data_IF_601261536230
#
_entry.id   IF_601261536230
#
_cell.length_a   1.000
_cell.length_b   1.000
_cell.length_c   1.000
_cell.angle_alpha   90.00
_cell.angle_beta   90.00
_cell.angle_gamma   90.00
#
_symmetry.space_group_name_H-M   'P 1'
#
loop_
_entity.id
_entity.type
_entity.pdbx_description
1 polymer ?
#
# COMPACT_ATOMS: atom_id res chain seq x y z
N UNK A 1 -10.05 -23.41 -6.69
CA UNK A 1 -10.20 -21.68 -6.52
C UNK A 1 -9.04 -20.92 -6.85
N UNK A 2 -8.69 -19.63 -7.95
CA UNK A 2 -7.55 -18.70 -8.40
C UNK A 2 -7.39 -18.27 -6.76
N UNK A 3 -6.04 -17.80 -6.59
CA UNK A 3 -5.69 -17.15 -5.84
C UNK A 3 -5.89 -15.43 -5.85
N UNK A 4 -6.78 -15.15 -4.99
CA UNK A 4 -7.75 -13.06 -4.92
C UNK A 4 -6.59 -12.23 -5.35
N UNK A 5 -5.45 -12.75 -4.98
CA UNK A 5 -4.26 -11.69 -4.38
C UNK A 5 -3.28 -11.84 -5.62
N UNK A 6 -3.05 -12.56 -6.69
CA UNK A 6 -2.93 -12.51 -8.20
C UNK A 6 -3.97 -11.68 -9.02
N UNK A 7 -3.52 -10.66 -9.36
CA UNK A 7 -4.40 -10.34 -10.68
C UNK A 7 -3.31 -9.71 -12.20
N UNK A 8 -3.57 -8.64 -12.01
CA UNK A 8 -2.78 -7.93 -13.77
C UNK A 8 -1.52 -8.17 -13.08
N UNK A 9 -0.65 -8.72 -14.30
CA UNK A 9 0.84 -8.11 -14.01
C UNK A 9 1.32 -6.78 -15.18
N UNK A 10 2.04 -6.27 -15.22
CA UNK A 10 2.64 -5.09 -15.91
C UNK A 10 4.11 -4.79 -15.80
N UNK A 11 5.00 -4.79 -16.84
CA UNK A 11 6.32 -4.29 -16.42
C UNK A 11 6.70 -2.95 -15.68
N UNK A 12 7.42 -2.71 -15.03
CA UNK A 12 7.64 -1.57 -14.40
C UNK A 12 9.49 -1.50 -13.79
N UNK A 13 10.13 -0.87 -14.55
CA UNK A 13 11.18 -1.09 -14.85
C UNK A 13 11.78 -2.21 -15.47
N UNK A 14 12.61 -3.03 -14.62
CA UNK A 14 13.55 -4.41 -15.01
C UNK A 14 12.46 -5.51 -14.27
N UNK A 15 11.34 -5.25 -13.62
CA UNK A 15 10.78 -6.27 -12.99
C UNK A 15 9.13 -6.09 -13.42
N UNK A 16 8.25 -6.74 -12.68
CA UNK A 16 6.68 -7.43 -13.27
C UNK A 16 6.55 -6.75 -12.11
N UNK A 17 5.04 -5.83 -11.98
CA UNK A 17 4.87 -5.72 -10.65
C UNK A 17 3.35 -6.14 -10.90
N UNK A 18 2.56 -6.71 -9.96
CA UNK A 18 1.17 -7.49 -9.74
C UNK A 18 0.27 -6.22 -9.41
N UNK A 19 -0.83 -6.01 -9.78
CA UNK A 19 -2.08 -4.94 -9.70
C UNK A 19 -3.30 -5.40 -9.94
N UNK A 20 -4.03 -4.67 -8.89
CA UNK A 20 -5.56 -4.79 -8.84
C UNK A 20 -6.28 -3.44 -9.96
N UNK A 21 -7.17 -3.75 -10.69
CA UNK A 21 -7.40 -2.52 -11.96
C UNK A 21 -9.20 -2.95 -12.14
N UNK A 22 -10.02 -1.93 -11.24
CA UNK A 22 -11.29 -2.11 -11.28
C UNK A 22 -12.08 -0.90 -11.42
N UNK A 23 -13.17 -1.26 -11.89
CA UNK A 23 -14.47 -0.13 -12.19
C UNK A 23 -13.82 1.12 -13.20
N UNK A 24 -14.30 2.11 -13.51
CA UNK A 24 -14.16 3.05 -14.44
C UNK A 24 -14.58 4.75 -13.98
N UNK A 25 -13.82 5.76 -14.67
CA UNK A 25 -14.21 6.67 -14.43
C UNK A 25 -12.82 7.55 -14.12
N UNK A 26 -12.92 8.35 -12.65
CA UNK A 26 -11.58 9.31 -12.62
C UNK A 26 -11.06 7.87 -11.21
N UNK A 27 -9.68 8.75 -11.48
CA UNK A 27 -8.90 7.26 -11.31
C UNK A 27 -8.28 7.74 -9.73
N UNK A 28 -8.20 6.27 -8.80
CA UNK A 28 -7.88 6.37 -7.63
C UNK A 28 -6.84 5.61 -7.82
N UNK A 29 -5.56 5.83 -7.06
CA UNK A 29 -4.27 4.84 -7.12
C UNK A 29 -4.42 4.10 -5.41
N UNK A 30 -4.57 3.49 -4.88
CA UNK A 30 -4.12 2.78 -3.57
C UNK A 30 -2.90 1.98 -3.09
N UNK A 31 -2.50 2.91 -1.81
CA UNK A 31 -1.06 2.28 -1.72
C UNK A 31 -1.05 1.62 -0.06
N UNK A 32 -1.06 0.23 -0.36
CA UNK A 32 -0.63 -0.65 1.00
C UNK A 32 0.50 -0.13 1.71
N UNK A 33 -0.16 -0.94 3.20
CA UNK A 33 0.82 -0.34 4.53
C UNK A 33 2.46 -1.32 4.23
N UNK A 34 2.93 -1.05 5.08
CA UNK A 34 4.21 -2.40 5.42
C UNK A 34 4.15 -3.45 6.12
N UNK A 35 3.37 -4.66 5.98
CA UNK A 35 3.61 -5.61 7.18
C UNK A 35 3.78 -6.89 7.02
N UNK A 36 4.07 -7.89 7.50
CA UNK A 36 4.44 -9.30 7.23
C UNK A 36 2.79 -9.59 6.44
N UNK A 37 3.41 -10.03 5.23
CA UNK A 37 1.97 -10.66 4.65
C UNK A 37 1.19 -10.11 4.16
N UNK A 38 1.58 -8.58 3.43
CA UNK A 38 0.28 -7.05 3.20
C UNK A 38 0.62 -7.76 1.77
N UNK A 39 -0.43 -6.93 1.13
CA UNK A 39 -0.37 -7.11 -0.54
C UNK A 39 -1.37 -5.65 -0.63
N UNK A 40 -1.67 -5.74 -1.73
CA UNK A 40 -2.51 -4.77 -2.38
C UNK A 40 -4.43 -5.34 -1.55
N UNK A 41 -4.45 -6.41 -2.48
CA UNK A 41 -5.47 -7.09 -1.77
C UNK A 41 -6.17 -7.09 -0.28
N UNK A 42 -4.55 -8.03 0.43
CA UNK A 42 -4.89 -8.10 1.94
C UNK A 42 -5.41 -6.47 2.36
N UNK A 43 -4.65 -5.59 1.97
CA UNK A 43 -4.87 -4.03 2.59
C UNK A 43 -6.28 -3.35 2.27
N UNK A 44 -6.83 -3.98 0.50
CA UNK A 44 -7.92 -3.29 0.41
C UNK A 44 -8.84 -4.05 -0.37
N UNK A 45 -9.40 -5.18 0.12
CA UNK A 45 -9.89 -6.49 -0.57
C UNK A 45 -11.75 -5.30 -0.37
N UNK A 46 -11.66 -5.13 0.55
CA UNK A 46 -13.01 -4.09 1.67
C UNK A 46 -13.58 -3.08 1.06
N UNK A 47 -12.22 -2.22 0.47
CA UNK A 47 -12.89 -0.67 -0.22
C UNK A 47 -12.81 -0.95 -1.98
N UNK A 48 -11.59 -1.41 -2.47
CA UNK A 48 -11.72 -1.58 -3.99
C UNK A 48 -12.72 -2.20 -4.29
N UNK A 49 -13.77 -3.14 -4.00
CA UNK A 49 -15.39 -3.02 -4.79
C UNK A 49 -16.10 -2.25 -4.89
N UNK A 50 -16.58 -1.79 -3.61
CA UNK A 50 -17.18 -0.43 -3.50
C UNK A 50 -16.72 0.59 -4.25
N UNK A 51 -15.59 1.18 -4.11
CA UNK A 51 -15.22 2.35 -4.68
C UNK A 51 -15.12 1.97 -6.53
N UNK A 52 -15.04 0.82 -7.07
CA UNK A 52 -15.25 0.95 -8.45
C UNK A 52 -16.67 0.64 -8.37
N UNK A 53 -17.25 0.97 -8.11
CA UNK A 53 -18.46 1.06 -8.48
C UNK A 53 -18.60 2.47 -9.14
N UNK A 54 -17.74 3.84 -8.88
CA UNK A 54 -17.77 4.92 -9.21
C UNK A 54 -16.10 5.46 -9.30
N UNK A 55 -15.66 4.58 -9.51
CA UNK A 55 -14.03 5.37 -9.56
C UNK A 55 -13.37 3.76 -10.65
N UNK A 56 -12.69 4.44 -11.18
CA UNK A 56 -11.48 3.19 -11.34
C UNK A 56 -10.19 3.29 -10.21
N UNK A 57 -10.04 2.14 -9.96
CA UNK A 57 -9.17 1.81 -8.81
C UNK A 57 -7.76 0.91 -9.13
N UNK A 58 -6.80 1.89 -8.93
CA UNK A 58 -5.58 0.74 -9.13
C UNK A 58 -4.83 0.37 -7.91
N UNK A 59 -4.64 -0.50 -7.68
CA UNK A 59 -4.08 -0.97 -6.14
C UNK A 59 -2.83 -2.05 -6.55
N UNK A 60 -1.46 -1.36 -6.57
CA UNK A 60 -0.31 -2.41 -6.73
C UNK A 60 -0.16 -2.92 -5.94
N UNK A 61 1.05 -4.26 -5.77
CA UNK A 61 1.77 -4.55 -5.06
C UNK A 61 2.93 -3.68 -4.43
N UNK A 62 3.31 -3.19 -4.02
CA UNK A 62 4.79 -2.62 -4.11
C UNK A 62 6.14 -3.57 -3.82
N UNK A 63 7.27 -3.05 -4.96
CA UNK A 63 8.48 -4.20 -4.75
C UNK A 63 8.50 -4.75 -3.48
N UNK A 64 8.43 -6.23 -3.13
CA UNK A 64 9.10 -6.24 -1.60
C UNK A 64 8.16 -7.03 -1.14
N UNK A 65 6.61 -6.58 -1.54
CA UNK A 65 5.42 -7.24 -1.14
C UNK A 65 4.33 -7.60 -1.97
N UNK A 66 3.30 -8.81 -1.61
CA UNK A 66 2.50 -9.06 -2.18
C UNK A 66 3.04 -10.30 -3.40
N UNK A 67 2.45 -10.07 -4.62
CA UNK A 67 3.21 -10.89 -5.84
C UNK A 67 3.97 -9.89 -6.49
N UNK A 68 4.55 -8.82 -6.35
CA UNK A 68 5.25 -8.49 -7.54
C UNK A 68 6.68 -9.16 -7.00
N UNK A 69 7.48 -8.89 -8.20
CA UNK A 69 8.53 -9.60 -8.78
C UNK A 69 9.81 -9.29 -7.42
N UNK A 70 10.58 -9.94 -6.84
CA UNK A 70 11.37 -9.59 -6.13
C UNK A 70 13.33 -9.55 -6.54
N UNK A 71 13.32 -8.62 -7.38
CA UNK A 71 14.36 -8.48 -8.09
C UNK A 71 15.76 -8.55 -7.01
N UNK A 72 16.49 -9.93 -7.91
CA UNK A 72 18.00 -9.95 -6.85
C UNK A 72 18.67 -8.44 -6.75
N UNK A 73 19.45 -8.34 -6.52
CA UNK A 73 20.62 -6.65 -5.73
C UNK A 73 19.31 -5.89 -5.53
N UNK A 74 18.03 -5.74 -5.46
CA UNK A 74 16.96 -4.38 -5.41
C UNK A 74 17.53 -3.73 -4.12
N UNK A 75 17.57 -2.35 -4.27
CA UNK A 75 17.56 -1.60 -2.92
C UNK A 75 15.99 -1.35 -2.58
N UNK A 76 15.50 -1.77 -1.47
CA UNK A 76 14.27 -1.24 -1.11
C UNK A 76 14.42 0.32 0.10
N UNK A 77 13.93 1.26 -0.62
CA UNK A 77 14.26 1.99 -0.34
C UNK A 77 12.89 3.24 -1.22
N UNK A 78 12.62 4.12 -0.48
CA UNK A 78 11.75 5.64 -1.11
C UNK A 78 11.52 5.76 -2.18
N UNK A 79 13.21 5.97 -2.87
CA UNK A 79 13.32 6.04 -4.61
C UNK A 79 13.01 5.30 -5.24
N UNK A 80 12.84 3.68 -4.99
CA UNK A 80 12.84 2.63 -5.29
C UNK A 80 11.00 2.55 -5.58
N UNK A 81 10.67 2.57 -4.88
CA UNK A 81 8.81 2.42 -4.07
C UNK A 81 8.36 3.95 -5.42
N UNK A 82 8.90 4.99 -5.22
CA UNK A 82 8.19 5.87 -5.81
C UNK A 82 8.77 5.82 -7.38
N UNK A 83 9.96 5.72 -7.85
CA UNK A 83 10.22 5.08 -9.51
C UNK A 83 9.45 3.79 -10.11
N UNK A 84 8.87 2.73 -8.97
CA UNK A 84 7.97 1.88 -9.94
C UNK A 84 6.37 2.59 -9.97
N UNK A 85 6.17 3.29 -9.23
CA UNK A 85 5.12 3.73 -8.87
C UNK A 85 4.71 4.78 -10.33
N UNK A 86 5.56 5.68 -10.57
CA UNK A 86 5.93 6.45 -11.32
C UNK A 86 5.84 5.27 -13.00
N UNK A 87 6.86 4.58 -13.54
CA UNK A 87 6.40 3.23 -13.90
C UNK A 87 5.35 2.83 -13.85
N UNK A 88 4.89 2.28 -13.29
CA UNK A 88 3.01 1.94 -13.49
C UNK A 88 2.25 2.68 -14.09
N UNK A 89 2.38 4.08 -13.48
CA UNK A 89 1.74 5.18 -13.96
C UNK A 89 1.51 5.49 -15.88
N UNK A 90 3.05 5.43 -16.11
CA UNK A 90 3.77 5.30 -17.13
C UNK A 90 2.70 3.98 -18.56
N UNK A 91 3.34 2.93 -17.64
CA UNK A 91 2.83 2.07 -18.42
C UNK A 91 1.76 1.28 -18.67
N UNK A 92 0.96 1.98 -17.57
CA UNK A 92 -0.62 2.18 -17.67
C UNK A 92 -1.19 3.66 -18.58
N UNK A 93 -0.53 4.73 -18.72
CA UNK A 93 -0.74 5.59 -20.04
C UNK A 93 -1.64 6.42 -18.92
N UNK A 94 -1.19 6.24 -17.29
CA UNK A 94 -1.94 7.43 -16.19
C UNK A 94 -1.18 8.48 -16.57
N UNK A 95 -1.79 10.19 -16.90
CA UNK A 95 -1.11 10.92 -16.83
C UNK A 95 -1.46 11.73 -15.04
N UNK A 96 -2.83 11.02 -14.95
CA UNK A 96 -2.65 12.01 -13.58
C UNK A 96 -3.40 11.16 -12.18
N UNK A 97 -3.52 11.18 -10.82
CA UNK A 97 -4.48 10.62 -10.86
C UNK A 97 -4.85 10.60 -8.88
N UNK A 98 -5.37 10.44 -8.52
CA UNK A 98 -5.78 10.72 -6.53
C UNK A 98 -5.17 9.35 -6.05
N UNK A 99 -4.60 10.07 -5.21
CA UNK A 99 -3.83 8.99 -4.13
C UNK A 99 -4.46 8.46 -3.29
N UNK A 100 -4.39 7.47 -1.98
CA UNK A 100 -4.71 6.99 -1.34
C UNK A 100 -4.01 5.32 -0.31
N UNK A 101 -3.44 6.50 0.93
CA UNK A 101 -2.39 6.04 1.38
C UNK A 101 -1.97 5.26 2.51
N UNK A 102 -1.49 3.89 2.74
CA UNK A 102 -1.89 3.15 4.34
C UNK A 102 -1.06 3.54 4.96
N UNK A 103 -0.75 3.90 6.19
CA UNK A 103 0.70 3.66 6.72
C UNK A 103 2.06 3.83 6.29
N UNK A 104 2.72 2.71 5.72
CA UNK A 104 3.63 3.34 4.69
C UNK A 104 3.50 3.57 3.45
N UNK A 105 2.34 3.16 3.16
CA UNK A 105 1.79 3.88 1.65
C UNK A 105 1.61 5.13 1.66
N UNK A 106 0.83 6.04 3.00
CA UNK A 106 0.84 7.55 3.07
C UNK A 106 2.22 8.01 3.07
N UNK A 107 3.46 7.29 3.53
CA UNK A 107 4.69 8.38 3.51
C UNK A 107 5.22 8.12 1.85
N UNK A 108 5.03 7.01 1.18
CA UNK A 108 5.31 7.09 -0.26
C UNK A 108 4.26 7.86 -1.34
N UNK A 109 3.30 8.00 -0.59
CA UNK A 109 1.82 9.08 -1.11
C UNK A 109 2.62 11.08 -1.32
N UNK A 110 3.12 10.89 -0.03
CA UNK A 110 3.92 12.28 0.12
C UNK A 110 4.96 12.57 -0.70
N UNK A 111 5.80 11.45 -0.40
CA UNK A 111 7.22 11.72 -1.35
C UNK A 111 6.80 11.70 -2.65
N UNK A 112 6.03 11.19 -3.19
CA UNK A 112 5.28 11.07 -4.89
C UNK A 112 4.84 12.48 -5.25
N UNK A 113 4.25 12.79 -4.42
CA UNK A 113 3.98 14.36 -3.83
C UNK A 113 4.53 15.39 -4.23
N UNK A 114 5.74 15.20 -3.56
CA UNK A 114 6.63 16.09 -3.27
C UNK A 114 7.13 16.00 -5.06
N UNK A 115 7.91 15.21 -5.00
CA UNK A 115 8.72 15.08 -6.33
C UNK A 115 7.82 15.07 -7.39
N UNK A 116 6.78 14.97 -7.52
CA UNK A 116 5.49 14.31 -9.03
C UNK A 116 4.57 15.45 -8.56
N UNK A 117 4.20 16.64 -8.30
CA UNK A 117 3.47 17.31 -7.90
C UNK A 117 2.74 17.60 -8.89
N UNK A 118 2.64 17.09 -10.11
CA UNK A 118 2.11 17.73 -11.45
C UNK A 118 0.86 16.39 -11.75
N UNK A 119 1.22 15.33 -11.03
CA UNK A 119 1.19 13.84 -11.93
C UNK A 119 0.00 13.00 -10.34
N UNK A 120 -0.59 13.68 -9.35
CA UNK A 120 -1.33 14.24 -8.20
C UNK A 120 -2.40 14.74 -8.12
N UNK A 121 -3.71 14.69 -8.11
CA UNK A 121 -4.82 15.83 -7.51
C UNK A 121 -5.36 15.97 -6.34
N UNK A 122 -5.08 15.10 -5.77
CA UNK A 122 -5.79 15.07 -4.02
C UNK A 122 -4.91 13.73 -3.73
N UNK A 123 -5.06 13.83 -2.66
CA UNK A 123 -3.96 12.59 -1.72
C UNK A 123 -4.94 12.06 -0.27
N UNK A 124 -5.20 11.22 0.15
CA UNK A 124 -5.99 10.76 1.07
C UNK A 124 -4.65 9.75 2.08
N UNK A 125 -4.35 10.28 3.74
CA UNK A 125 -3.64 9.69 4.22
C UNK A 125 -4.70 8.82 5.83
N UNK A 126 -4.34 7.43 5.59
CA UNK A 126 -4.39 6.92 6.46
C UNK A 126 -3.25 6.12 7.17
N UNK A 127 -3.33 6.66 8.48
CA UNK A 127 -2.53 6.71 9.52
C UNK A 127 -1.09 6.44 8.79
N UNK A 128 -0.85 7.47 8.30
CA UNK A 128 0.81 7.88 7.60
C UNK A 128 1.89 7.55 8.47
N UNK A 129 3.04 7.22 8.36
CA UNK A 129 3.98 7.46 8.44
C UNK A 129 4.82 8.38 7.63
N UNK A 130 5.81 8.67 8.12
CA UNK A 130 6.75 10.21 7.12
C UNK A 130 6.64 11.72 7.81
N UNK A 131 5.76 11.19 8.49
CA UNK A 131 6.00 12.87 9.39
C UNK A 131 6.20 12.62 10.83
N UNK A 132 6.62 13.42 11.53
CA UNK A 132 7.03 13.86 13.04
C UNK A 132 6.08 13.34 13.66
N UNK A 133 6.05 12.76 15.23
CA UNK A 133 4.71 12.39 16.03
C UNK A 133 5.58 11.68 16.68
N UNK A 134 5.05 11.44 18.18
CA UNK A 134 5.41 11.13 19.64
C UNK A 134 5.61 9.65 19.39
N UNK A 135 5.96 8.86 19.82
CA UNK A 135 6.20 7.36 20.04
C UNK A 135 4.71 6.97 21.09
N UNK A 136 3.69 6.38 20.37
CA UNK A 136 3.17 5.89 21.64
C UNK A 136 3.03 4.54 22.04
N UNK A 137 2.53 4.45 23.26
CA UNK A 137 2.72 2.86 24.04
C UNK A 137 2.30 1.91 23.05
N UNK A 138 1.15 2.04 22.06
CA UNK A 138 0.59 1.45 21.32
C UNK A 138 1.86 0.60 19.78
N UNK A 139 2.42 2.15 19.21
CA UNK A 139 3.48 2.13 18.00
C UNK A 139 4.59 1.45 19.30
N UNK A 140 4.89 1.81 20.19
CA UNK A 140 6.20 1.01 20.49
C UNK A 140 6.30 -0.42 21.20
N UNK A 141 5.02 -0.85 21.40
CA UNK A 141 4.88 -2.41 21.37
C UNK A 141 4.67 -3.00 19.97
N UNK A 142 3.71 -2.40 19.16
CA UNK A 142 4.20 -2.70 17.42
C UNK A 142 5.12 -2.64 16.97
N UNK A 143 6.07 -2.01 17.33
CA UNK A 143 7.43 -1.70 16.51
C UNK A 143 8.47 -2.63 17.39
N UNK A 144 8.74 -3.08 18.55
CA UNK A 144 9.42 -3.41 19.87
C UNK A 144 8.90 -4.70 19.70
N UNK A 145 7.74 -5.20 19.07
CA UNK A 145 7.38 -6.96 19.41
C UNK A 145 8.48 -7.49 19.12
N UNK A 146 8.15 -8.45 20.20
CA UNK A 146 8.54 -10.05 20.50
C UNK A 146 7.96 -11.13 20.07
N UNK A 147 8.34 -12.15 19.53
CA UNK A 147 7.12 -13.03 19.72
C UNK A 147 7.29 -13.82 20.37
N UNK A 148 5.69 -13.89 21.18
CA UNK A 148 5.37 -14.47 21.99
C UNK A 148 4.09 -14.66 22.50
N UNK A 149 3.15 -15.77 22.68
CA UNK A 149 1.41 -15.87 22.97
C UNK A 149 1.33 -14.08 23.82
N UNK A 150 2.01 -13.83 25.24
CA UNK A 150 1.53 -13.31 25.77
C UNK A 150 1.36 -11.78 25.52
N UNK A 151 2.83 -11.19 24.42
CA UNK A 151 2.85 -10.39 23.15
C UNK A 151 2.32 -9.87 22.48
N UNK A 152 1.74 -11.49 21.58
CA UNK A 152 0.74 -11.46 20.33
C UNK A 152 -1.18 -10.94 21.53
N UNK A 153 -1.29 -11.16 22.66
CA UNK A 153 -2.68 -10.96 23.32
C UNK A 153 -2.26 -9.48 23.44
N UNK A 154 -1.23 -8.63 23.93
CA UNK A 154 -1.33 -7.70 24.02
C UNK A 154 -1.31 -6.84 23.27
N UNK A 155 -0.77 -6.81 21.88
CA UNK A 155 -1.14 -6.53 20.54
C UNK A 155 -2.45 -6.51 20.02
N UNK A 156 -3.23 -7.52 20.41
CA UNK A 156 -4.33 -7.49 19.60
C UNK A 156 -5.47 -6.83 20.78
N UNK A 157 -5.33 -6.87 22.10
CA UNK A 157 -5.74 -5.70 22.89
C UNK A 157 -5.65 -4.24 22.88
N UNK A 158 -4.68 -4.13 22.18
CA UNK A 158 -4.67 -2.39 21.55
C UNK A 158 -5.04 -2.60 20.44
N UNK A 159 -4.69 -3.33 19.13
CA UNK A 159 -5.54 -3.04 18.23
C UNK A 159 -6.72 -3.12 17.43
N UNK A 160 -7.23 -4.36 18.67
CA UNK A 160 -8.88 -4.80 18.09
C UNK A 160 -10.01 -3.56 18.87
N UNK A 161 -10.68 -2.73 18.31
CA UNK A 161 -11.34 -2.20 18.79
C UNK A 161 -13.15 -3.04 19.69
N UNK A 162 -13.26 -4.66 19.02
CA UNK A 162 -13.87 -5.12 19.27
C UNK A 162 -12.86 -6.75 19.96
N UNK A 163 -13.04 -6.53 21.18
CA UNK A 163 -12.28 -8.26 21.64
C UNK A 163 -12.97 -9.32 21.85
N UNK A 164 -14.17 -9.31 21.47
CA UNK A 164 -14.76 -10.43 20.84
C UNK A 164 -14.25 -11.45 19.96
N UNK A 165 -13.62 -10.83 19.07
CA UNK A 165 -12.53 -11.52 17.54
C UNK A 165 -11.10 -12.15 18.31
N UNK A 166 -10.81 -11.66 19.54
CA UNK A 166 -9.26 -12.18 20.07
C UNK A 166 -9.04 -13.34 21.12
#
# INVERSE_FOLDING_TARGET
MSNPEIAKNIKTGNFNTNYHDLGQGELIMFIHGSGPGVSAYANWRGSMPVLAEKFRVIAPDMVGFGYTDRPEGITYNMDTWVQQTIDLMDALGIEKTNLVGNSFGGALALALTIKYPNRFNKVVLMGAVGVYFDLTYGLDKAWGYTPSIDNMKELLDIFAYDRSIV
#
